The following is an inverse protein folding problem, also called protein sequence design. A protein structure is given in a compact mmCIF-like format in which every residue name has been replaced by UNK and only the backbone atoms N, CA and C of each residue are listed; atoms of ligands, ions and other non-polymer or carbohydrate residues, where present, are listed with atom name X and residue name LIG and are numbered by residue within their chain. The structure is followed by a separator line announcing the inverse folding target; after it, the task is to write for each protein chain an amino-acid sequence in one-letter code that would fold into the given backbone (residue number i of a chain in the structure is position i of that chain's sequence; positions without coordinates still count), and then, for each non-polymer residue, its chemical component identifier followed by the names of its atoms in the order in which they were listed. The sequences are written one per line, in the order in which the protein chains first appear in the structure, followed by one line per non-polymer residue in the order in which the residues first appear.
data_IF_793673032649
#
_entry.id   IF_793673032649
#
_cell.length_a   1.000
_cell.length_b   1.000
_cell.length_c   1.000
_cell.angle_alpha   90.00
_cell.angle_beta   90.00
_cell.angle_gamma   90.00
#
_symmetry.space_group_name_H-M   'P 1'
#
loop_
_entity.id
_entity.type
_entity.pdbx_description
1 polymer ?
#
# COMPACT_ATOMS: atom_id res chain seq x y z
N UNK A 1 -19.91 -1.17 -9.30
CA UNK A 1 -19.20 -0.75 -10.01
C UNK A 1 -18.25 -1.64 -10.92
N UNK A 2 -17.25 -2.20 -10.00
CA UNK A 2 -16.51 -3.37 -10.67
C UNK A 2 -17.07 -5.15 -11.10
N UNK A 3 -17.84 -5.08 -10.20
CA UNK A 3 -18.79 -6.43 -10.56
C UNK A 3 -19.64 -6.19 -11.45
N UNK A 4 -19.84 -5.53 -12.29
CA UNK A 4 -20.80 -5.44 -13.68
C UNK A 4 -19.61 -5.27 -14.55
N UNK A 5 -18.48 -5.47 -14.68
CA UNK A 5 -17.50 -5.30 -15.67
C UNK A 5 -17.02 -6.73 -15.37
N UNK A 6 -16.68 -7.93 -13.99
CA UNK A 6 -16.29 -9.27 -13.75
C UNK A 6 -17.87 -9.99 -14.91
N UNK A 7 -19.01 -9.74 -14.20
CA UNK A 7 -20.37 -9.96 -14.51
C UNK A 7 -20.81 -10.23 -16.07
N UNK A 8 -20.03 -9.20 -16.64
CA UNK A 8 -20.28 -9.17 -18.32
C UNK A 8 -19.14 -10.04 -18.93
N UNK A 9 -18.40 -10.19 -18.13
CA UNK A 9 -16.92 -11.06 -18.88
C UNK A 9 -17.44 -12.86 -18.41
N UNK A 10 -18.06 -12.46 -17.23
CA UNK A 10 -18.14 -14.37 -16.56
C UNK A 10 -18.74 -15.28 -17.14
N UNK A 11 -19.15 -15.12 -18.67
CA UNK A 11 -19.73 -16.18 -19.70
C UNK A 11 -18.46 -16.26 -20.76
N UNK A 12 -17.75 -15.75 -20.79
CA UNK A 12 -16.00 -15.84 -21.50
C UNK A 12 -15.15 -16.80 -20.54
N UNK A 13 -14.63 -17.48 -21.93
CA UNK A 13 -13.24 -18.67 -21.44
C UNK A 13 -12.35 -17.70 -20.59
N UNK A 14 -11.37 -18.58 -20.15
CA UNK A 14 -9.60 -17.70 -19.83
C UNK A 14 -9.22 -17.21 -20.41
N UNK A 15 -9.05 -18.00 -22.14
CA UNK A 15 -8.15 -17.58 -23.08
C UNK A 15 -8.98 -16.47 -23.54
N UNK A 16 -10.31 -16.20 -23.76
CA UNK A 16 -10.84 -14.67 -24.36
C UNK A 16 -10.78 -13.33 -23.49
N UNK A 17 -10.63 -13.54 -22.30
CA UNK A 17 -10.36 -12.75 -21.23
C UNK A 17 -9.24 -12.42 -21.27
N UNK A 18 -8.21 -13.54 -21.41
CA UNK A 18 -6.51 -12.91 -21.85
C UNK A 18 -6.40 -12.17 -23.05
N UNK A 19 -7.16 -12.62 -24.10
CA UNK A 19 -7.26 -12.20 -25.57
C UNK A 19 -7.58 -10.51 -25.17
N UNK A 20 -9.06 -10.47 -24.38
CA UNK A 20 -9.16 -8.89 -24.80
C UNK A 20 -8.06 -8.08 -23.75
N UNK A 21 -7.55 -8.63 -22.61
CA UNK A 21 -6.76 -7.98 -21.57
C UNK A 21 -5.21 -7.62 -22.48
N UNK A 22 -4.99 -8.55 -23.10
CA UNK A 22 -3.90 -8.15 -24.10
C UNK A 22 -4.17 -7.09 -25.16
N UNK A 23 -5.43 -7.09 -25.36
CA UNK A 23 -5.35 -5.89 -26.58
C UNK A 23 -5.82 -4.45 -25.82
N UNK A 24 -6.41 -4.38 -24.58
CA UNK A 24 -6.39 -3.24 -23.83
C UNK A 24 -5.18 -2.66 -23.46
N UNK A 25 -4.29 -3.48 -23.06
CA UNK A 25 -3.05 -3.44 -21.94
C UNK A 25 -2.04 -2.82 -24.02
N UNK A 26 -2.19 -3.07 -24.32
CA UNK A 26 -1.45 -2.53 -25.70
C UNK A 26 -2.03 -1.20 -26.18
N UNK A 27 -3.19 -0.92 -26.30
CA UNK A 27 -3.79 0.38 -26.53
C UNK A 27 -3.73 1.31 -25.17
N UNK A 28 -3.58 0.97 -24.36
CA UNK A 28 -3.51 1.83 -23.21
C UNK A 28 -2.26 2.46 -23.11
N UNK A 29 -0.98 1.06 -23.55
CA UNK A 29 0.08 1.77 -23.54
C UNK A 29 0.15 2.75 -24.54
N UNK A 30 0.33 2.28 -25.85
CA UNK A 30 0.01 3.07 -26.71
C UNK A 30 -0.50 4.57 -26.71
N UNK A 31 -1.36 4.55 -26.34
CA UNK A 31 -2.01 5.98 -25.53
C UNK A 31 -1.11 6.42 -24.45
N UNK A 32 -0.69 6.04 -23.47
CA UNK A 32 0.06 6.99 -22.39
C UNK A 32 1.47 7.19 -23.07
N UNK A 33 2.28 6.47 -24.10
CA UNK A 33 3.27 6.62 -24.94
C UNK A 33 3.17 8.07 -25.89
N UNK A 34 1.91 8.31 -26.30
CA UNK A 34 2.27 9.21 -27.17
C UNK A 34 1.19 10.42 -26.22
N UNK A 35 0.91 10.60 -24.97
CA UNK A 35 -0.18 11.36 -24.42
C UNK A 35 0.94 12.74 -23.43
N UNK A 36 0.30 14.01 -23.99
CA UNK A 36 0.90 14.74 -23.63
C UNK A 36 1.04 14.96 -22.28
N UNK A 37 2.11 16.17 -21.50
CA UNK A 37 2.59 16.03 -20.10
C UNK A 37 1.19 16.69 -19.52
N UNK A 38 0.30 17.34 -20.06
CA UNK A 38 -1.18 18.36 -19.64
C UNK A 38 -1.78 17.07 -19.57
N UNK A 39 -2.33 15.82 -20.20
CA UNK A 39 -2.84 14.95 -19.74
C UNK A 39 -2.41 14.35 -18.44
N UNK A 40 -1.30 13.93 -17.78
CA UNK A 40 -0.83 13.88 -16.39
C UNK A 40 -1.20 14.61 -15.26
N UNK A 41 -1.11 16.02 -16.06
CA UNK A 41 -1.14 16.88 -14.36
C UNK A 41 -2.93 17.50 -14.47
N UNK A 42 -3.29 16.84 -16.22
CA UNK A 42 -4.70 17.85 -15.76
C UNK A 42 -5.63 17.59 -14.43
N UNK A 43 -6.20 18.07 -13.82
CA UNK A 43 -7.16 17.76 -12.99
C UNK A 43 -8.34 17.01 -13.45
N UNK A 44 -8.52 15.64 -12.16
CA UNK A 44 -9.53 14.40 -12.30
C UNK A 44 -10.03 13.84 -11.15
N UNK A 45 -10.92 13.36 -11.24
CA UNK A 45 -11.67 12.94 -9.96
C UNK A 45 -11.32 11.21 -9.93
N UNK A 46 -10.84 11.13 -8.98
CA UNK A 46 -10.10 10.14 -7.93
C UNK A 46 -11.06 9.59 -6.88
N UNK A 47 -10.25 8.21 -6.48
CA UNK A 47 -10.87 7.80 -4.94
C UNK A 47 -11.13 8.84 -3.99
N UNK A 48 -10.14 9.66 -4.03
CA UNK A 48 -9.51 10.48 -2.74
C UNK A 48 -9.88 11.81 -2.65
N UNK A 49 -10.66 12.35 -4.16
CA UNK A 49 -11.55 13.67 -4.52
C UNK A 49 -10.59 13.73 -5.60
N UNK A 50 -10.44 15.24 -6.02
CA UNK A 50 -10.22 16.24 -6.81
C UNK A 50 -8.12 15.97 -6.67
N UNK A 51 -7.78 15.06 -8.06
CA UNK A 51 -6.09 15.24 -8.11
C UNK A 51 -5.99 15.40 -9.42
N UNK A 52 -4.38 15.32 -9.88
CA UNK A 52 -4.03 15.44 -11.41
C UNK A 52 -4.24 13.86 -11.85
N UNK A 53 -4.33 13.83 -13.19
CA UNK A 53 -4.03 12.48 -13.52
C UNK A 53 -3.11 10.99 -12.89
N UNK A 54 -2.18 11.73 -12.37
CA UNK A 54 -1.18 11.61 -12.38
C UNK A 54 -1.27 10.36 -11.32
N UNK A 55 -1.60 11.42 -10.29
CA UNK A 55 -2.19 10.80 -8.86
C UNK A 55 -3.26 9.44 -9.19
N UNK A 56 -4.17 9.88 -10.28
CA UNK A 56 -5.08 8.56 -10.24
C UNK A 56 -4.48 7.06 -10.81
N UNK A 57 -3.65 7.38 -11.94
CA UNK A 57 -2.84 6.45 -12.60
C UNK A 57 -2.10 5.43 -11.74
N UNK A 58 -1.59 6.34 -10.40
CA UNK A 58 -0.36 5.92 -9.01
C UNK A 58 -1.40 5.20 -8.51
N UNK A 59 -2.86 5.31 -8.43
CA UNK A 59 -3.64 4.47 -7.19
C UNK A 59 -4.19 3.04 -8.39
N UNK A 60 -3.91 3.13 -10.01
CA UNK A 60 -4.22 2.19 -10.75
C UNK A 60 -3.33 1.26 -11.10
N UNK A 61 -1.81 1.48 -10.63
CA UNK A 61 -0.60 1.24 -10.57
C UNK A 61 -0.37 0.20 -9.32
N UNK A 62 -1.17 0.49 -8.26
CA UNK A 62 -0.86 -0.15 -6.96
C UNK A 62 -2.05 -1.42 -6.87
N UNK A 63 -3.48 -0.57 -7.22
CA UNK A 63 -4.51 -1.94 -7.53
C UNK A 63 -3.66 -3.12 -8.38
N UNK A 64 -3.40 -2.70 -9.82
CA UNK A 64 -2.99 -3.83 -10.44
C UNK A 64 -2.08 -4.87 -10.10
N UNK A 65 -0.98 -3.98 -9.39
CA UNK A 65 0.49 -4.62 -8.41
C UNK A 65 -0.45 -6.05 -7.27
N UNK A 66 -1.06 -5.05 -6.82
CA UNK A 66 -1.80 -6.19 -5.41
C UNK A 66 -2.62 -6.98 -5.97
N UNK A 67 -3.16 -6.91 -6.99
CA UNK A 67 -4.27 -7.81 -7.43
C UNK A 67 -3.15 -8.95 -8.38
N UNK A 68 -1.96 -8.67 -9.16
CA UNK A 68 -1.69 -9.64 -8.70
C UNK A 68 -0.65 -10.20 -8.53
N UNK A 69 -0.22 -9.44 -7.14
CA UNK A 69 0.06 -10.17 -6.03
C UNK A 69 -0.79 -11.46 -5.56
N UNK A 70 -1.99 -11.08 -5.16
CA UNK A 70 -3.02 -11.87 -4.67
C UNK A 70 -3.17 -13.70 -5.65
N UNK A 71 -2.97 -12.95 -6.96
CA UNK A 71 -3.12 -14.12 -8.15
C UNK A 71 -1.70 -14.83 -7.92
N UNK A 72 -0.91 -14.19 -7.94
CA UNK A 72 0.83 -15.25 -7.45
C UNK A 72 0.65 -15.87 -6.47
N UNK A 73 0.12 -15.15 -5.13
CA UNK A 73 0.01 -15.90 -3.87
C UNK A 73 -0.74 -17.48 -3.96
N UNK A 74 -2.10 -16.94 -4.65
CA UNK A 74 -2.97 -17.93 -4.82
C UNK A 74 -2.43 -19.45 -5.70
N UNK A 75 -1.49 -19.38 -6.69
CA UNK A 75 -0.82 -20.05 -7.14
C UNK A 75 0.44 -20.16 -6.93
N UNK A 76 1.14 -19.41 -6.24
CA UNK A 76 2.31 -19.94 -5.57
C UNK A 76 3.39 -19.48 -6.39
N UNK A 77 3.46 -18.64 -6.68
CA UNK A 77 4.13 -18.20 -8.19
C UNK A 77 4.72 -16.63 -7.75
N UNK A 78 6.39 -16.55 -6.78
CA UNK A 78 6.54 -15.46 -6.73
C UNK A 78 7.21 -14.21 -7.71
N UNK A 79 7.19 -12.65 -7.63
CA UNK A 79 7.53 -12.20 -8.88
C UNK A 79 7.07 -10.93 -8.42
N UNK A 80 7.66 -10.17 -9.35
CA UNK A 80 7.38 -8.28 -8.97
C UNK A 80 7.59 -7.06 -7.73
N UNK A 81 7.47 -8.42 -6.53
CA UNK A 81 7.54 -7.67 -5.10
C UNK A 81 8.45 -7.08 -4.59
N UNK A 82 9.16 -6.80 -6.12
CA UNK A 82 10.61 -5.44 -5.35
C UNK A 82 10.88 -4.78 -7.07
N UNK A 83 9.23 -4.68 -7.68
CA UNK A 83 8.78 -3.82 -8.94
C UNK A 83 8.90 -2.48 -8.65
N UNK A 84 9.02 -1.18 -9.74
CA UNK A 84 8.47 -0.08 -9.63
C UNK A 84 7.26 0.16 -8.91
N UNK A 85 6.18 -0.63 -9.32
CA UNK A 85 5.09 -0.44 -8.55
C UNK A 85 4.74 -1.09 -7.57
N UNK A 86 5.58 -1.95 -6.77
CA UNK A 86 6.07 -2.59 -5.47
C UNK A 86 6.38 -1.02 -4.56
N UNK A 87 7.44 -0.61 -5.24
CA UNK A 87 7.77 0.49 -4.93
C UNK A 87 6.96 1.90 -4.66
N UNK A 88 6.32 2.17 -5.62
CA UNK A 88 4.87 3.27 -5.89
C UNK A 88 3.97 2.70 -4.15
N UNK A 89 3.45 1.49 -4.62
CA UNK A 89 2.52 1.04 -3.60
C UNK A 89 3.08 0.63 -2.34
N UNK A 90 4.26 0.52 -1.83
CA UNK A 90 4.49 0.94 -0.42
C UNK A 90 4.56 2.39 -0.04
N UNK A 91 5.17 3.48 -1.01
CA UNK A 91 5.33 4.92 -0.68
C UNK A 91 3.75 5.35 -0.44
N UNK A 92 2.76 5.03 -1.00
CA UNK A 92 1.45 5.07 -1.05
C UNK A 92 0.84 4.67 0.20
N UNK A 93 1.07 3.53 0.98
CA UNK A 93 0.70 3.20 1.89
C UNK A 93 1.31 3.63 3.18
N UNK A 94 2.62 3.85 3.37
CA UNK A 94 3.12 4.58 4.68
C UNK A 94 2.57 5.93 4.48
N UNK A 95 2.17 6.73 3.71
CA UNK A 95 1.69 7.82 4.07
C UNK A 95 0.56 7.62 4.91
N UNK A 96 -0.03 6.86 5.26
CA UNK A 96 -1.26 6.93 6.07
C UNK A 96 -1.09 6.51 7.72
N UNK A 97 0.55 5.97 7.63
CA UNK A 97 1.27 5.61 9.04
C UNK A 97 0.86 6.50 10.45
N UNK A 98 1.00 7.55 9.77
CA UNK A 98 0.95 8.54 10.86
C UNK A 98 -0.36 8.77 10.99
N UNK A 99 -1.72 8.14 10.49
CA UNK A 99 -3.04 8.17 11.13
C UNK A 99 -3.05 7.07 12.02
N UNK A 100 -2.21 6.12 11.69
CA UNK A 100 -2.19 4.60 12.10
C UNK A 100 -1.81 4.59 13.50
N UNK A 101 -0.59 5.52 13.68
CA UNK A 101 -0.02 5.44 15.05
C UNK A 101 -0.80 6.39 16.03
N UNK A 102 -0.96 7.72 15.38
CA UNK A 102 -1.48 8.32 16.31
C UNK A 102 -2.92 8.74 17.03
N UNK A 103 -3.64 8.51 15.68
CA UNK A 103 -5.43 8.04 15.68
C UNK A 103 -5.88 7.10 15.91
N UNK A 104 -5.34 5.75 15.28
CA UNK A 104 -5.61 4.37 15.48
C UNK A 104 -5.69 3.82 16.88
N UNK A 105 -4.00 3.62 16.66
CA UNK A 105 -3.25 3.05 17.97
C UNK A 105 -3.49 4.05 19.36
N UNK A 106 -3.16 5.14 19.26
CA UNK A 106 -2.80 6.58 20.10
C UNK A 106 -1.80 6.24 21.11
N UNK A 107 -0.69 6.49 19.83
CA UNK A 107 0.58 6.58 20.28
C UNK A 107 0.80 7.64 21.39
N UNK A 108 1.20 7.83 22.77
CA UNK A 108 1.65 9.23 23.56
C UNK A 108 2.12 10.12 22.74
N UNK A 109 1.55 11.43 23.72
CA UNK A 109 2.16 12.42 23.27
C UNK A 109 3.55 12.68 23.18
N UNK A 110 4.33 13.14 22.83
CA UNK A 110 5.63 13.10 23.11
C UNK A 110 6.56 12.10 22.47
N UNK A 111 5.97 11.00 22.49
CA UNK A 111 6.66 9.93 21.48
C UNK A 111 6.92 9.46 20.27
N UNK A 112 7.98 8.89 20.23
CA UNK A 112 8.91 8.38 19.08
C UNK A 112 7.97 6.51 18.11
N UNK A 113 8.01 6.84 17.29
CA UNK A 113 7.52 5.20 16.67
C UNK A 113 8.63 4.71 15.91
N UNK A 114 8.86 3.76 15.38
CA UNK A 114 9.98 3.09 14.45
C UNK A 114 9.08 2.30 13.44
N UNK A 115 8.84 2.47 12.11
CA UNK A 115 8.07 1.61 11.69
C UNK A 115 9.61 0.88 10.08
N UNK A 116 9.90 0.02 10.42
CA UNK A 116 10.96 -0.73 9.33
C UNK A 116 10.27 -1.91 8.59
N UNK A 117 9.99 -1.72 7.34
CA UNK A 117 9.90 -2.04 5.83
C UNK A 117 11.41 -2.98 5.48
N UNK A 118 11.14 -4.09 5.32
CA UNK A 118 12.03 -4.72 5.11
C UNK A 118 12.19 -5.72 4.05
N UNK A 119 12.96 -6.40 3.43
CA UNK A 119 12.71 -7.43 2.21
C UNK A 119 12.83 -6.78 0.88
N UNK A 120 11.57 -7.19 0.12
CA UNK A 120 12.19 -6.60 -1.79
C UNK A 120 11.86 -4.64 -1.70
N UNK A 121 11.26 -4.13 -0.82
CA UNK A 121 10.82 -2.65 -0.95
C UNK A 121 11.48 -2.75 0.41
N UNK A 122 12.38 -1.55 0.49
CA UNK A 122 12.86 -1.23 2.48
C UNK A 122 12.41 0.35 2.42
N UNK A 123 12.02 0.38 3.72
CA UNK A 123 11.85 1.94 4.09
C UNK A 123 12.09 1.90 6.21
N UNK A 124 12.46 2.80 5.66
CA UNK A 124 12.45 3.30 7.62
C UNK A 124 11.34 4.41 8.14
N UNK A 125 10.72 4.44 8.90
CA UNK A 125 9.73 5.44 8.95
C UNK A 125 9.64 5.96 10.71
N UNK A 126 10.09 7.19 11.08
CA UNK A 126 10.10 8.09 11.89
C UNK A 126 8.85 8.76 12.15
N UNK A 127 7.91 8.34 13.09
CA UNK A 127 7.03 9.09 13.12
C UNK A 127 7.02 9.59 15.01
N UNK A 128 6.93 10.69 15.21
CA UNK A 128 6.49 11.95 16.15
C UNK A 128 5.63 12.27 16.15
N UNK A 129 4.59 12.22 17.84
CA UNK A 129 3.63 12.50 17.71
C UNK A 129 3.78 14.24 18.62
N UNK A 130 3.39 15.14 17.97
CA UNK A 130 3.42 15.86 18.95
C UNK A 130 2.22 16.72 18.76
N UNK A 131 1.67 17.86 19.79
CA UNK A 131 0.36 18.44 19.88
C UNK A 131 -0.68 17.96 19.24
N UNK A 132 -0.75 16.50 19.47
CA UNK A 132 -2.01 15.53 19.42
C UNK A 132 -1.69 15.32 18.01
N UNK A 133 -0.89 15.39 17.29
CA UNK A 133 -0.69 14.89 15.75
C UNK A 133 0.48 14.48 15.64
N UNK A 134 0.03 13.02 14.91
CA UNK A 134 1.56 12.06 14.51
C UNK A 134 2.05 12.44 13.10
N UNK A 135 3.33 12.39 12.76
CA UNK A 135 3.60 13.22 11.92
C UNK A 135 4.60 12.40 11.07
N UNK A 136 5.36 12.36 10.15
CA UNK A 136 6.49 11.41 9.31
C UNK A 136 7.41 13.15 9.66
N UNK A 137 9.17 12.18 10.35
CA UNK A 137 9.95 13.40 10.40
C UNK A 137 11.24 12.53 9.99
N UNK A 138 12.35 13.06 9.85
CA UNK A 138 13.50 13.02 9.16
C UNK A 138 14.40 11.86 10.45
N UNK A 139 14.28 12.52 11.62
CA UNK A 139 15.53 11.67 12.36
C UNK A 139 14.64 12.46 13.70
N UNK A 140 14.83 11.48 14.80
CA UNK A 140 14.73 12.22 16.68
C UNK A 140 15.93 11.85 17.05
N UNK A 141 16.15 12.99 18.17
CA UNK A 141 17.02 12.67 19.48
C UNK A 141 16.11 11.46 20.49
N UNK A 142 15.12 11.47 19.99
CA UNK A 142 14.39 10.74 21.18
C UNK A 142 14.44 9.58 21.15
N UNK A 143 14.55 8.20 22.16
CA UNK A 143 14.32 7.10 21.29
C UNK A 143 12.99 6.43 21.59
N UNK A 144 12.90 5.30 20.96
CA UNK A 144 11.49 5.17 20.22
C UNK A 144 10.81 4.55 21.35
N UNK A 145 9.43 4.86 21.97
CA UNK A 145 9.05 3.82 22.44
C UNK A 145 8.78 2.64 21.66
N UNK A 146 8.34 2.36 20.44
CA UNK A 146 8.22 0.90 19.80
C UNK A 146 8.66 1.20 18.45
N UNK A 147 9.35 -0.35 18.19
CA UNK A 147 9.90 0.10 16.92
C UNK A 147 9.33 -1.65 16.78
N UNK A 148 8.67 -1.18 15.37
CA UNK A 148 7.68 -2.38 14.44
C UNK A 148 9.00 -2.61 13.02
N UNK A 149 8.50 -4.40 13.19
CA UNK A 149 9.54 -4.56 12.13
C UNK A 149 8.98 -5.93 10.80
N UNK A 150 8.77 -5.73 9.57
CA UNK A 150 7.90 -6.74 9.18
C UNK A 150 8.78 -6.61 7.49
N UNK A 151 8.55 -7.61 6.47
CA UNK A 151 8.91 -7.71 5.34
C UNK A 151 7.87 -6.91 4.51
N UNK A 152 8.40 -6.47 3.44
CA UNK A 152 7.61 -5.48 2.65
C UNK A 152 6.01 -6.61 1.85
N UNK A 153 5.80 -7.34 2.08
CA UNK A 153 5.06 -8.37 1.76
C UNK A 153 3.88 -8.56 2.71
N UNK A 154 3.88 -8.62 3.82
CA UNK A 154 3.75 -8.69 5.21
C UNK A 154 3.23 -7.26 5.14
N UNK A 155 3.79 -5.78 5.16
CA UNK A 155 2.97 -4.78 5.29
C UNK A 155 1.78 -4.46 4.28
N UNK A 156 2.08 -5.18 2.77
CA UNK A 156 0.74 -4.80 1.59
C UNK A 156 0.01 -5.89 2.25
N UNK A 157 -0.21 -6.84 2.81
CA UNK A 157 -0.81 -7.72 3.00
C UNK A 157 -1.71 -7.52 4.00
N UNK A 158 -0.98 -6.64 5.10
CA UNK A 158 -1.68 -6.07 6.57
C UNK A 158 -2.69 -4.74 5.64
N UNK A 159 -2.04 -3.81 5.10
CA UNK A 159 -2.57 -3.05 4.86
C UNK A 159 -3.58 -2.60 3.87
N UNK A 160 -3.61 -4.09 2.77
CA UNK A 160 -4.30 -4.18 2.16
C UNK A 160 -5.51 -4.88 2.52
N UNK A 161 -5.49 -5.53 4.37
CA UNK A 161 -7.00 -6.69 4.67
C UNK A 161 -7.15 -7.55 3.98
N UNK A 162 -5.67 -8.18 3.27
CA UNK A 162 -5.24 -9.86 2.84
C UNK A 162 -5.13 -10.74 3.65
N UNK A 163 -4.58 -10.25 5.10
CA UNK A 163 -4.27 -11.15 6.18
C UNK A 163 -4.31 -9.71 7.18
N UNK A 164 -4.59 -10.93 8.71
CA UNK A 164 -4.55 -10.31 9.61
C UNK A 164 -3.33 -9.89 10.60
N UNK A 165 -3.22 -9.20 11.07
CA UNK A 165 -1.91 -9.15 11.81
C UNK A 165 -1.41 -10.44 13.04
N UNK A 166 -3.02 -11.01 12.99
CA UNK A 166 -2.47 -12.54 13.87
C UNK A 166 -1.90 -13.69 13.32
N UNK A 167 -2.77 -13.72 11.97
CA UNK A 167 -2.36 -14.54 10.74
C UNK A 167 -0.49 -14.07 10.62
N UNK A 168 -0.31 -12.91 10.77
CA UNK A 168 1.17 -12.96 10.16
C UNK A 168 1.96 -12.57 11.42
N UNK A 169 1.40 -13.22 12.78
CA UNK A 169 2.67 -12.54 14.39
C UNK A 169 3.58 -12.82 13.94
N UNK A 170 4.04 -14.14 13.58
CA UNK A 170 5.49 -15.09 13.73
C UNK A 170 6.00 -13.61 12.15
N UNK A 171 5.56 -13.30 11.54
CA UNK A 171 6.80 -12.51 10.72
C UNK A 171 6.38 -10.74 10.60
N UNK A 172 5.98 -10.81 11.82
CA UNK A 172 6.60 -9.07 12.80
C UNK A 172 6.36 -8.81 14.00
N UNK A 173 8.24 -8.49 13.96
CA UNK A 173 8.54 -8.20 15.23
C UNK A 173 8.38 -6.36 15.85
N UNK A 174 8.18 -6.62 16.93
CA UNK A 174 7.80 -5.67 18.00
C UNK A 174 9.03 -5.90 18.98
N UNK A 175 9.63 -4.53 19.26
CA UNK A 175 10.45 -3.99 20.47
C UNK A 175 9.82 -2.63 21.06
N UNK A 176 10.43 -2.46 22.52
CA UNK A 176 9.85 -1.97 23.04
C UNK A 176 8.47 -1.59 23.92
N UNK A 177 7.56 -1.26 23.90
CA UNK A 177 6.13 -1.08 24.11
C UNK A 177 5.24 -2.11 23.00
N UNK A 178 4.81 -3.45 23.66
CA UNK A 178 4.65 -4.61 22.81
C UNK A 178 2.91 -4.25 22.27
N UNK A 179 2.55 -3.75 23.50
CA UNK A 179 1.08 -3.14 23.35
C UNK A 179 0.47 -2.32 22.52
N UNK A 180 1.82 -1.36 22.58
CA UNK A 180 1.17 -0.44 21.37
C UNK A 180 1.29 -0.94 19.83
N UNK A 181 2.44 -1.62 20.04
CA UNK A 181 2.93 -2.50 18.49
C UNK A 181 2.13 -3.13 18.12
N UNK A 182 1.38 -3.75 18.95
CA UNK A 182 0.36 -4.87 18.86
C UNK A 182 -1.07 -3.78 17.91
N UNK A 183 -1.10 -3.21 18.87
CA UNK A 183 -2.29 -1.98 18.38
C UNK A 183 -1.89 -1.49 16.90
N UNK A 184 -0.95 -0.84 16.64
CA UNK A 184 -0.45 -0.66 15.53
C UNK A 184 -0.73 -2.06 14.16
N UNK A 185 0.19 -3.09 14.50
CA UNK A 185 -0.18 -3.24 13.35
C UNK A 185 -1.77 -4.03 12.97
N UNK A 186 -2.68 -4.43 14.31
CA UNK A 186 -3.85 -4.78 13.87
C UNK A 186 -5.02 -3.26 13.29
N UNK A 187 -4.54 -2.22 13.28
CA UNK A 187 -4.53 -0.83 12.79
C UNK A 187 -4.52 -0.41 11.46
N UNK A 188 -3.50 -1.28 10.91
CA UNK A 188 -2.61 -1.42 9.89
C UNK A 188 -3.69 -1.22 8.21
N UNK A 189 -4.63 -2.21 8.45
CA UNK A 189 -5.88 -2.32 7.51
C UNK A 189 -6.24 -0.80 6.80
N UNK A 190 -5.48 -0.29 6.05
CA UNK A 190 -6.13 0.84 5.69
C UNK A 190 -7.74 1.38 4.92
N UNK A 191 -7.62 -0.49 4.18
CA UNK A 191 -9.13 0.07 3.42
C UNK A 191 -8.54 1.64 2.33
N UNK A 192 -7.78 1.64 1.05
CA UNK A 192 -7.79 2.70 0.51
C UNK A 192 -8.51 2.07 -0.89
#
# INVERSE_FOLDING_TARGET
MNEHEVDSRRHLTGAQVLKEFKEVVVARKSFFDSAPESYFTAESNTPIGKAPMAVFLSIRAMDSWVHEQDIRRAINKPGNQGSLCAELSVDRLIRTLPMVIGKRAKAPEGSVSIVKITGPVQRKIVIAVKDGRAAVVETSDISPVVEIEFDSNVFIELATGRATSEQLRDRIKIVGDVALGERVAGALNMMI
#
